data_IF_989622093632
#
_entry.id   IF_989622093632
#
_cell.length_a   1.000
_cell.length_b   1.000
_cell.length_c   1.000
_cell.angle_alpha   90.00
_cell.angle_beta   90.00
_cell.angle_gamma   90.00
#
_symmetry.space_group_name_H-M   'P 1'
#
loop_
_entity.id
_entity.type
_entity.pdbx_description
1 polymer ?
#
# COMPACT_ATOMS: atom_id res chain seq x y z
N UNK A 1 13.42 4.39 5.14
CA UNK A 1 13.27 3.39 4.49
C UNK A 1 11.35 3.25 4.69
N UNK A 2 10.09 3.09 3.98
CA UNK A 2 9.01 3.02 4.48
C UNK A 2 8.85 1.56 4.06
N UNK A 3 7.94 0.88 5.21
CA UNK A 3 6.85 -0.03 4.95
C UNK A 3 5.45 -0.09 5.50
N UNK A 4 4.55 -1.37 4.83
CA UNK A 4 3.34 -1.27 4.97
C UNK A 4 3.37 -2.41 6.10
N UNK A 5 2.44 -1.95 6.77
CA UNK A 5 1.88 -3.07 7.84
C UNK A 5 1.01 -3.64 8.36
N UNK A 6 0.75 -4.81 8.17
CA UNK A 6 -0.91 -5.38 8.37
C UNK A 6 -1.04 -5.67 9.75
N UNK A 7 -1.56 -4.87 10.54
CA UNK A 7 -1.79 -4.62 12.04
C UNK A 7 -3.52 -5.86 11.67
N UNK A 8 -3.51 -6.66 12.49
CA UNK A 8 -4.36 -7.37 12.91
C UNK A 8 -5.60 -6.66 14.36
N UNK A 9 -6.72 -7.06 14.29
CA UNK A 9 -7.72 -6.31 14.68
C UNK A 9 -7.42 -6.31 16.90
N UNK A 10 -7.10 -5.38 16.82
CA UNK A 10 -6.49 -5.11 18.54
C UNK A 10 -4.72 -5.92 18.65
N UNK A 11 -4.06 -5.65 17.81
CA UNK A 11 -2.76 -5.66 17.73
C UNK A 11 -2.12 -4.83 17.73
N UNK A 12 -0.73 -4.50 17.80
CA UNK A 12 0.18 -3.79 18.08
C UNK A 12 1.46 -3.12 16.72
N UNK A 13 1.78 -2.43 16.42
CA UNK A 13 2.60 -2.95 15.49
C UNK A 13 4.09 -2.93 16.21
N UNK A 14 4.25 -2.96 16.93
CA UNK A 14 5.55 -3.76 17.74
C UNK A 14 5.61 -5.25 17.98
N UNK A 15 4.09 -5.62 17.57
CA UNK A 15 4.11 -7.03 18.00
C UNK A 15 4.74 -8.14 16.39
N UNK A 16 5.40 -9.27 17.09
CA UNK A 16 6.38 -9.97 16.09
C UNK A 16 5.79 -10.75 14.85
N UNK A 17 4.20 -10.93 15.04
CA UNK A 17 3.27 -11.64 14.19
C UNK A 17 2.36 -10.40 12.63
N UNK A 18 3.16 -9.10 13.11
CA UNK A 18 3.05 -8.17 12.19
C UNK A 18 3.56 -8.60 10.89
N UNK A 19 2.71 -8.15 9.69
CA UNK A 19 3.10 -8.67 8.13
C UNK A 19 3.52 -7.48 7.72
N UNK A 20 4.74 -7.31 7.35
CA UNK A 20 5.11 -5.74 6.64
C UNK A 20 5.54 -5.97 5.19
N UNK A 21 5.42 -5.32 4.57
CA UNK A 21 5.91 -5.08 2.93
C UNK A 21 6.88 -3.57 3.05
N UNK A 22 7.48 -4.01 2.87
CA UNK A 22 8.75 -3.30 2.20
C UNK A 22 8.36 -1.96 0.96
N UNK A 23 8.40 -0.93 1.14
CA UNK A 23 8.61 -0.08 -0.24
C UNK A 23 9.57 0.36 -0.30
N UNK A 24 10.96 -0.07 -1.02
CA UNK A 24 12.23 0.81 -1.57
C UNK A 24 12.08 1.94 -2.40
N UNK A 25 12.68 2.38 -2.21
CA UNK A 25 12.91 4.03 -3.12
C UNK A 25 12.57 3.68 -4.23
N UNK A 26 13.48 2.98 -5.16
CA UNK A 26 12.80 2.48 -6.46
C UNK A 26 11.83 2.12 -7.17
N UNK A 27 11.52 1.16 -6.12
CA UNK A 27 9.70 0.90 -6.27
C UNK A 27 8.66 2.19 -6.19
N UNK A 28 9.13 3.01 -5.08
CA UNK A 28 8.22 4.57 -5.29
C UNK A 28 8.51 5.08 -6.63
N UNK A 29 9.80 5.57 -6.35
CA UNK A 29 10.46 6.31 -8.03
C UNK A 29 9.91 5.64 -9.18
N UNK A 30 9.98 4.32 -9.76
CA UNK A 30 9.50 3.65 -10.99
C UNK A 30 7.75 4.07 -11.04
N UNK A 31 7.71 3.45 -9.65
CA UNK A 31 6.10 3.59 -9.73
C UNK A 31 5.09 5.23 -9.89
N UNK A 32 6.25 5.92 -9.36
CA UNK A 32 5.21 7.23 -9.35
C UNK A 32 4.86 7.74 -10.86
N UNK A 33 5.48 8.11 -11.69
CA UNK A 33 4.63 8.33 -12.92
C UNK A 33 3.31 7.55 -13.00
N UNK A 34 3.16 6.21 -12.71
CA UNK A 34 2.76 5.38 -13.94
C UNK A 34 1.22 5.33 -12.41
N UNK A 35 1.75 5.89 -11.11
CA UNK A 35 0.83 5.45 -10.37
C UNK A 35 -0.11 7.14 -10.47
N UNK A 36 0.45 8.39 -10.07
CA UNK A 36 0.82 9.38 -10.21
C UNK A 36 0.02 9.93 -11.31
N UNK A 37 0.05 9.96 -12.36
CA UNK A 37 -0.37 10.42 -13.64
C UNK A 37 -1.12 9.37 -14.07
N UNK A 38 -1.44 8.63 -14.64
CA UNK A 38 -2.06 7.53 -15.48
C UNK A 38 -3.22 7.22 -14.06
N UNK A 39 -3.58 7.39 -12.94
CA UNK A 39 -4.85 6.90 -12.26
C UNK A 39 -5.77 8.35 -12.22
N UNK A 40 -6.48 8.30 -12.37
CA UNK A 40 -7.96 8.73 -11.54
C UNK A 40 -7.83 9.10 -10.37
N UNK A 41 -7.62 10.40 -9.76
CA UNK A 41 -7.16 10.62 -8.02
C UNK A 41 -8.67 9.70 -7.29
N UNK A 42 -7.52 8.79 -6.67
CA UNK A 42 -8.14 7.60 -5.73
C UNK A 42 -7.15 7.13 -4.10
N UNK A 43 -7.59 6.55 -3.49
CA UNK A 43 -6.46 6.09 -2.04
C UNK A 43 -4.71 5.20 -2.83
N UNK A 44 -5.38 4.68 -3.61
CA UNK A 44 -3.91 4.79 -4.62
C UNK A 44 -2.74 5.80 -4.95
N UNK A 45 -3.36 6.98 -5.02
CA UNK A 45 -2.73 8.13 -5.29
C UNK A 45 -1.94 8.77 -3.84
N UNK A 46 -3.20 9.16 -2.89
CA UNK A 46 -3.03 9.59 -1.75
C UNK A 46 -1.94 8.41 -1.29
N UNK A 47 -2.08 7.57 -1.22
CA UNK A 47 -0.81 6.39 -0.52
C UNK A 47 0.34 6.67 -1.09
N UNK A 48 0.76 6.72 -2.17
CA UNK A 48 2.02 7.23 -3.40
C UNK A 48 2.31 8.41 -2.98
N UNK A 49 1.43 9.10 -3.06
CA UNK A 49 2.29 10.79 -2.51
C UNK A 49 2.54 10.42 -1.20
N UNK A 50 2.07 9.81 -0.25
CA UNK A 50 2.64 10.10 1.11
C UNK A 50 3.80 9.14 1.93
N UNK A 51 4.42 8.54 0.44
CA UNK A 51 5.95 8.62 0.31
C UNK A 51 6.26 9.94 1.11
N UNK A 52 7.07 10.24 0.41
CA UNK A 52 8.17 11.66 0.83
C UNK A 52 7.11 13.07 1.86
N UNK A 53 6.03 12.59 1.88
CA UNK A 53 4.67 13.49 2.95
C UNK A 53 5.49 13.32 4.02
N UNK A 54 5.25 14.44 5.35
CA UNK A 54 5.65 14.38 6.46
C UNK A 54 4.65 13.99 7.57
N UNK A 55 3.44 13.90 6.73
CA UNK A 55 2.59 12.72 7.46
C UNK A 55 2.41 12.20 6.95
N UNK A 56 3.22 10.80 7.23
CA UNK A 56 3.45 9.76 5.95
C UNK A 56 2.57 8.34 6.62
N UNK A 57 2.17 8.25 7.75
CA UNK A 57 1.60 7.76 8.94
C UNK A 57 0.36 7.36 8.05
N UNK A 58 -0.10 6.62 7.40
CA UNK A 58 -1.29 6.06 7.22
C UNK A 58 -2.13 5.07 7.95
N UNK A 59 -3.33 5.21 8.34
CA UNK A 59 -3.99 4.11 8.64
C UNK A 59 -5.00 4.14 8.06
N UNK A 60 -5.48 2.37 7.22
CA UNK A 60 -6.39 1.92 6.45
C UNK A 60 -7.29 1.05 6.91
N UNK A 61 -8.93 0.92 7.12
CA UNK A 61 -9.13 -0.09 7.96
C UNK A 61 -10.90 -0.08 6.77
N UNK A 62 -11.23 -1.38 7.17
CA UNK A 62 -12.87 -1.57 6.54
C UNK A 62 -12.65 -1.15 5.17
N UNK A 63 -13.92 -0.01 4.35
CA UNK A 63 -14.21 -0.09 3.13
C UNK A 63 -13.49 0.37 2.16
N UNK A 64 -12.59 1.15 2.96
CA UNK A 64 -11.02 2.17 2.60
C UNK A 64 -9.90 0.87 1.97
N UNK A 65 -10.12 -0.41 2.45
CA UNK A 65 -9.03 -1.35 1.92
C UNK A 65 -9.80 -2.03 0.67
N UNK A 66 -10.67 -1.94 0.35
CA UNK A 66 -11.34 -2.48 -0.64
C UNK A 66 -11.40 -1.04 -2.20
N UNK A 67 -11.55 -0.08 -1.36
CA UNK A 67 -11.34 0.86 -2.01
C UNK A 67 -9.90 1.12 -3.12
N UNK A 68 -9.33 1.02 -2.12
CA UNK A 68 -7.38 1.16 -2.87
C UNK A 68 -7.26 -0.58 -3.45
N UNK A 69 -7.75 -1.38 -2.89
CA UNK A 69 -7.57 -2.67 -3.57
C UNK A 69 -8.07 -2.52 -5.32
N UNK A 70 -9.15 -1.83 -5.48
CA UNK A 70 -9.51 -1.51 -6.56
C UNK A 70 -8.52 -0.69 -7.32
N UNK A 71 -8.40 0.63 -6.84
CA UNK A 71 -7.47 1.18 -7.57
C UNK A 71 -6.10 0.39 -8.00
N UNK A 72 -5.27 -0.42 -6.85
CA UNK A 72 -4.45 -0.81 -7.67
C UNK A 72 -4.79 -1.79 -8.32
N UNK A 73 -5.58 -2.97 -8.31
CA UNK A 73 -6.74 -3.74 -9.38
C UNK A 73 -6.46 -3.24 -10.78
N UNK A 74 -6.84 -1.47 -11.13
CA UNK A 74 -7.49 -0.51 -12.25
C UNK A 74 -5.33 -0.42 -12.61
N UNK A 75 -4.39 -0.31 -12.01
CA UNK A 75 -3.23 -0.16 -13.09
C UNK A 75 -2.14 -1.20 -13.13
N UNK A 76 -2.86 -2.27 -12.00
CA UNK A 76 -1.65 -3.70 -11.88
C UNK A 76 -1.19 -4.11 -13.94
N UNK A 77 -2.37 -3.41 -14.31
CA UNK A 77 -2.23 -4.44 -15.81
C UNK A 77 -0.68 -3.15 -16.83
N UNK A 78 -0.82 -1.78 -16.16
CA UNK A 78 0.10 -1.25 -17.01
C UNK A 78 1.32 -0.85 -16.35
N UNK A 79 1.85 -1.98 -15.18
CA UNK A 79 2.67 -2.13 -14.25
C UNK A 79 3.59 -3.34 -14.73
N UNK A 80 2.96 -3.56 -16.01
CA UNK A 80 3.47 -4.96 -16.19
C UNK A 80 5.28 -5.24 -16.86
N UNK A 81 5.70 -4.07 -17.53
CA UNK A 81 6.99 -3.39 -17.80
C UNK A 81 7.55 -2.96 -16.75
N UNK A 82 7.27 -2.82 -15.21
CA UNK A 82 7.76 -2.69 -14.22
C UNK A 82 7.74 -3.99 -13.07
N UNK A 83 8.25 -4.93 -13.26
CA UNK A 83 8.22 -6.02 -12.33
C UNK A 83 8.32 -6.19 -10.73
N UNK A 84 9.04 -4.81 -10.23
CA UNK A 84 9.37 -4.36 -8.79
C UNK A 84 8.16 -4.02 -8.71
N UNK A 85 7.74 -3.02 -9.35
CA UNK A 85 6.29 -1.71 -8.99
C UNK A 85 5.08 -3.18 -9.22
N UNK A 86 4.81 -4.08 -10.13
CA UNK A 86 3.85 -5.15 -10.11
C UNK A 86 4.23 -6.11 -9.26
N UNK A 87 5.06 -6.61 -8.42
CA UNK A 87 5.04 -7.10 -7.69
C UNK A 87 4.78 -6.80 -6.18
N UNK A 88 4.96 -5.50 -5.83
CA UNK A 88 4.66 -4.75 -4.63
C UNK A 88 3.20 -4.44 -4.66
N UNK A 89 2.42 -4.29 -6.09
CA UNK A 89 1.43 -3.93 -5.97
C UNK A 89 0.23 -5.32 -5.63
N UNK A 90 0.74 -6.21 -6.10
CA UNK A 90 0.19 -7.58 -6.41
C UNK A 90 0.29 -8.08 -4.46
N UNK A 91 1.29 -7.84 -4.28
CA UNK A 91 1.47 -7.88 -2.71
C UNK A 91 0.33 -6.88 -2.10
N UNK A 92 0.78 -5.77 -2.05
CA UNK A 92 -0.35 -4.75 -1.46
C UNK A 92 -1.87 -5.05 -1.70
N UNK A 93 -2.33 -5.78 -2.77
CA UNK A 93 -3.94 -5.96 -2.89
C UNK A 93 -3.95 -7.13 -2.13
N UNK A 94 -3.22 -8.04 -1.48
CA UNK A 94 -3.26 -9.02 -0.96
C UNK A 94 -2.99 -9.26 0.33
N UNK A 95 -2.53 -8.01 0.71
CA UNK A 95 -2.56 -7.68 2.16
C UNK A 95 -3.84 -6.55 2.67
N UNK A 96 -4.67 -5.83 1.39
CA UNK A 96 -5.54 -5.17 1.49
C UNK A 96 -7.04 -6.54 2.16
N UNK A 97 -6.76 -7.52 1.34
CA UNK A 97 -8.01 -8.83 1.55
C UNK A 97 -7.42 -8.88 2.90
N UNK A 98 -6.31 -9.47 3.14
CA UNK A 98 -6.52 -9.96 4.63
C UNK A 98 -6.83 -9.12 5.64
N UNK A 99 -6.06 -8.01 5.29
CA UNK A 99 -6.77 -6.54 6.71
C UNK A 99 -8.02 -6.89 6.74
N UNK A 100 -8.87 -6.78 5.41
CA UNK A 100 -9.81 -6.27 5.42
C UNK A 100 -11.15 -7.80 6.25
N UNK A 101 -10.30 -9.22 5.83
CA UNK A 101 -10.76 -10.41 6.26
C UNK A 101 -10.76 -10.41 7.60
N UNK A 102 -9.68 -10.08 8.07
CA UNK A 102 -9.35 -9.97 10.07
C UNK A 102 -10.02 -9.03 10.67
N UNK A 103 -10.44 -8.02 9.95
CA UNK A 103 -10.86 -6.40 10.09
C UNK A 103 -9.74 -5.58 10.81
N UNK A 104 -8.81 -5.84 10.02
CA UNK A 104 -7.21 -5.23 10.86
C UNK A 104 -7.12 -4.02 9.99
N UNK A 105 -5.97 -3.63 10.22
CA UNK A 105 -6.30 -2.17 9.67
C UNK A 105 -4.19 -2.61 8.64
N UNK A 106 -4.14 -1.88 7.94
CA UNK A 106 -2.99 -1.39 7.20
C UNK A 106 -2.15 -0.32 7.92
N UNK A 107 -0.89 0.03 7.81
CA UNK A 107 -0.88 1.32 8.51
C UNK A 107 0.83 1.33 7.77
N UNK A 108 1.00 2.38 7.03
CA UNK A 108 2.20 3.03 6.53
C UNK A 108 3.06 3.52 7.61
N UNK A 109 4.52 2.54 8.16
CA UNK A 109 5.59 3.45 8.79
C UNK A 109 6.35 3.69 7.78
N UNK A 110 7.01 4.96 8.52
CA UNK A 110 8.51 5.37 8.38
C UNK A 110 9.48 5.08 9.50
N UNK A 111 10.55 4.53 9.03
CA UNK A 111 11.87 4.06 9.82
C UNK A 111 12.51 5.29 9.80
#
# INVERSE_FOLDING_TARGET
>A
MRRVCLVPRGGHLEDPQVDCLPMEEEVWERGYTLVIDEVKRGLLQDFWRNYYGASAEMAMSGNRLMELRKDIMAITPDCLGEPAVFQFLVQLTRMCVRAYSQQGTLQVVAE
#
